data_IF_240991095467
#
_entry.id   IF_240991095467
#
_cell.length_a   1.000
_cell.length_b   1.000
_cell.length_c   1.000
_cell.angle_alpha   90.00
_cell.angle_beta   90.00
_cell.angle_gamma   90.00
#
_symmetry.space_group_name_H-M   'P 1'
#
loop_
_entity.id
_entity.type
_entity.pdbx_description
1 polymer ?
#
# COMPACT_ATOMS: atom_id res chain seq x y z
N UNK A 1 11.79 -21.90 9.09
CA UNK A 1 12.03 -20.58 8.37
C UNK A 1 12.94 -19.36 8.42
N UNK A 2 13.61 -18.74 7.75
CA UNK A 2 14.57 -17.69 8.70
C UNK A 2 14.00 -16.51 8.53
N UNK A 3 14.96 -16.07 9.50
CA UNK A 3 14.33 -13.91 9.99
C UNK A 3 13.79 -13.56 8.93
N UNK A 4 12.93 -13.08 8.84
CA UNK A 4 11.89 -11.66 7.58
C UNK A 4 12.99 -10.36 7.56
N UNK A 5 13.29 -10.00 6.42
CA UNK A 5 13.83 -8.72 6.37
C UNK A 5 13.02 -7.85 5.79
N UNK A 6 12.89 -6.65 6.80
CA UNK A 6 11.61 -5.70 6.15
C UNK A 6 11.95 -4.55 4.91
N UNK A 7 13.06 -5.05 4.18
CA UNK A 7 13.42 -4.38 3.27
C UNK A 7 12.58 -4.99 2.17
N UNK A 8 12.70 -6.90 2.08
CA UNK A 8 11.70 -7.16 1.27
C UNK A 8 10.30 -7.42 1.37
N UNK A 9 10.09 -7.58 2.63
CA UNK A 9 9.13 -7.47 2.65
C UNK A 9 7.89 -6.37 2.73
N UNK A 10 8.85 -4.99 2.81
CA UNK A 10 7.89 -3.55 2.45
C UNK A 10 7.97 -3.42 1.02
N UNK A 11 8.96 -3.68 0.64
CA UNK A 11 9.25 -3.57 -1.21
C UNK A 11 8.28 -4.28 -1.89
N UNK A 12 8.07 -5.51 -1.26
CA UNK A 12 6.51 -6.58 -2.04
C UNK A 12 5.70 -6.21 -1.84
N UNK A 13 5.16 -5.44 -0.31
CA UNK A 13 3.77 -4.99 0.26
C UNK A 13 3.32 -3.84 -0.32
N UNK A 14 4.48 -3.05 -1.00
CA UNK A 14 4.38 -1.74 -1.31
C UNK A 14 4.15 -1.92 -2.57
N UNK A 15 4.75 -2.82 -3.82
CA UNK A 15 4.59 -3.03 -4.83
C UNK A 15 3.66 -3.22 -4.74
N UNK A 16 2.64 -4.30 -4.32
CA UNK A 16 1.35 -5.13 -4.62
C UNK A 16 0.06 -3.82 -3.96
N UNK A 17 0.42 -3.19 -3.17
CA UNK A 17 -0.08 -2.14 -3.20
C UNK A 17 -0.23 -1.16 -4.09
N UNK A 18 0.37 -0.91 -4.64
CA UNK A 18 0.93 0.14 -5.74
C UNK A 18 0.13 -0.12 -7.08
N UNK A 19 0.26 -1.62 -6.98
CA UNK A 19 -0.42 -2.47 -8.26
C UNK A 19 -1.79 -2.27 -8.26
N UNK A 20 -2.37 -2.81 -6.77
CA UNK A 20 -3.56 -2.88 -6.78
C UNK A 20 -4.46 -1.40 -6.49
N UNK A 21 -3.92 -0.15 -6.35
CA UNK A 21 -4.42 0.80 -5.92
C UNK A 21 -4.81 1.06 -7.67
N UNK A 22 -3.84 0.74 -8.88
CA UNK A 22 -3.72 1.07 -10.24
C UNK A 22 -5.12 0.34 -10.53
N UNK A 23 -4.87 -0.81 -10.00
CA UNK A 23 -6.24 -1.70 -10.78
C UNK A 23 -7.40 -1.10 -9.98
N UNK A 24 -7.44 -1.00 -8.96
CA UNK A 24 -8.84 0.06 -8.23
C UNK A 24 -8.78 1.36 -9.12
N UNK A 25 -8.35 2.02 -9.26
CA UNK A 25 -8.72 3.55 -10.35
C UNK A 25 -9.12 3.28 -11.76
N UNK A 26 -8.38 1.77 -12.04
CA UNK A 26 -8.97 1.28 -13.35
C UNK A 26 -10.40 0.99 -13.60
N UNK A 27 -10.57 -0.30 -12.62
CA UNK A 27 -12.12 -0.47 -12.59
C UNK A 27 -12.89 0.43 -12.33
N UNK A 28 -12.47 1.26 -11.53
CA UNK A 28 -13.87 2.65 -11.13
C UNK A 28 -14.10 3.44 -12.25
N UNK A 29 -12.99 3.54 -13.03
CA UNK A 29 -13.41 4.15 -14.41
C UNK A 29 -13.74 3.11 -15.50
N UNK A 30 -13.88 1.83 -15.32
CA UNK A 30 -14.40 1.15 -16.46
C UNK A 30 -15.51 0.57 -15.90
N UNK A 31 -16.27 0.50 -14.62
CA UNK A 31 -17.60 -0.28 -14.41
C UNK A 31 -18.28 0.81 -13.31
N UNK A 32 -18.06 2.37 -13.63
CA UNK A 32 -18.62 3.23 -12.54
C UNK A 32 -18.74 2.64 -11.31
N UNK A 33 -17.51 2.10 -10.18
CA UNK A 33 -17.79 1.70 -9.44
C UNK A 33 -16.83 2.85 -8.35
N UNK A 34 -17.01 2.80 -7.08
CA UNK A 34 -16.82 3.84 -6.29
C UNK A 34 -15.47 3.46 -5.00
N UNK A 35 -14.91 2.90 -5.71
CA UNK A 35 -13.70 2.20 -4.28
C UNK A 35 -12.84 3.45 -4.16
N UNK A 36 -12.34 4.47 -4.81
CA UNK A 36 -12.12 5.59 -4.59
C UNK A 36 -12.24 6.63 -3.89
N UNK A 37 -13.74 5.84 -2.63
CA UNK A 37 -13.81 6.66 -1.41
C UNK A 37 -12.83 6.03 -0.43
N UNK A 38 -12.54 4.69 -0.33
CA UNK A 38 -11.96 4.23 0.55
C UNK A 38 -10.04 4.87 0.50
N UNK A 39 -9.69 5.30 -0.49
CA UNK A 39 -8.57 6.22 -0.89
C UNK A 39 -8.97 7.60 -0.48
N UNK A 40 -9.56 8.18 -0.03
CA UNK A 40 -10.00 9.29 -0.04
C UNK A 40 -9.57 9.76 1.50
N UNK A 41 -9.92 8.59 2.34
CA UNK A 41 -10.12 8.18 3.79
C UNK A 41 -8.67 7.91 4.13
N UNK A 42 -7.81 7.08 3.00
CA UNK A 42 -6.60 6.56 3.58
C UNK A 42 -5.32 7.34 3.06
N UNK A 43 -5.40 7.96 2.46
CA UNK A 43 -4.22 9.25 1.72
C UNK A 43 -4.41 10.68 1.51
N UNK A 44 -3.97 11.31 2.56
CA UNK A 44 -4.22 12.48 2.80
C UNK A 44 -3.64 13.34 1.61
N UNK A 45 -4.69 14.32 1.05
CA UNK A 45 -4.10 15.30 -0.04
C UNK A 45 -5.05 14.35 -0.68
N UNK A 46 -5.16 13.04 -1.53
CA UNK A 46 -5.98 12.35 -2.30
C UNK A 46 -7.08 13.39 -2.78
N UNK A 47 -7.44 13.37 -3.81
CA UNK A 47 -8.48 13.97 -4.49
C UNK A 47 -8.88 12.63 -5.89
N UNK A 48 -10.09 12.91 -6.46
CA UNK A 48 -10.61 12.09 -7.11
C UNK A 48 -9.85 12.45 -8.63
N UNK A 49 -9.70 11.84 -9.69
CA UNK A 49 -9.48 12.14 -10.94
C UNK A 49 -8.55 13.41 -11.30
N UNK A 50 -7.48 13.35 -10.51
CA UNK A 50 -6.47 14.22 -11.07
C UNK A 50 -5.28 13.76 -11.71
N UNK A 51 -4.12 13.68 -12.51
CA UNK A 51 -2.78 13.13 -13.29
C UNK A 51 -2.87 13.56 -11.32
N UNK A 52 -2.29 14.89 -10.76
CA UNK A 52 -1.20 15.03 -9.40
C UNK A 52 -1.48 14.01 -8.09
N UNK A 53 -3.04 13.76 -8.30
CA UNK A 53 -3.23 12.95 -7.04
C UNK A 53 -3.16 11.69 -6.89
N UNK A 54 -3.69 11.22 -8.53
CA UNK A 54 -2.83 9.79 -9.17
C UNK A 54 -1.73 9.58 -8.82
N UNK A 55 -0.93 10.00 -9.06
CA UNK A 55 0.76 9.68 -8.99
C UNK A 55 0.61 9.77 -7.00
N UNK A 56 0.44 10.67 -6.61
CA UNK A 56 0.50 10.59 -5.18
C UNK A 56 -0.28 9.75 -4.68
N UNK A 57 -1.19 9.22 -4.88
CA UNK A 57 -1.68 7.90 -4.21
C UNK A 57 -1.25 7.14 -4.58
N UNK A 58 -0.38 6.91 -5.89
CA UNK A 58 0.53 5.59 -5.64
C UNK A 58 1.89 5.65 -5.15
N UNK A 59 2.24 6.73 -4.88
CA UNK A 59 3.28 6.85 -3.73
C UNK A 59 3.17 6.72 -2.16
N UNK A 60 1.75 7.07 -2.06
CA UNK A 60 2.04 7.10 -0.94
C UNK A 60 1.03 5.35 -0.66
N UNK A 61 0.24 4.90 -1.40
CA UNK A 61 -0.08 3.79 -1.25
C UNK A 61 1.64 2.65 -1.21
N UNK A 62 2.24 3.24 -2.20
CA UNK A 62 3.47 2.38 -1.29
C UNK A 62 4.17 2.20 -0.84
N UNK A 63 4.26 3.78 -0.17
CA UNK A 63 4.87 4.16 1.23
C UNK A 63 4.38 2.97 2.27
N UNK A 64 2.76 2.59 2.09
CA UNK A 64 2.37 2.43 2.91
C UNK A 64 2.53 0.95 3.46
N UNK A 65 3.09 0.49 2.08
CA UNK A 65 3.59 -1.04 2.00
C UNK A 65 5.18 -0.92 3.04
N UNK A 66 5.99 -0.14 2.84
CA UNK A 66 6.99 -0.05 3.20
C UNK A 66 6.83 0.24 4.77
N UNK A 67 5.62 0.95 5.04
CA UNK A 67 5.50 1.16 6.58
C UNK A 67 5.13 0.17 7.18
N UNK A 68 4.56 -0.80 6.15
CA UNK A 68 4.37 -2.39 6.77
C UNK A 68 5.03 -3.23 7.05
N UNK A 69 6.02 -3.47 6.10
CA UNK A 69 7.66 -3.95 6.28
C UNK A 69 8.32 -3.69 7.52
N UNK A 70 8.21 -2.34 7.86
CA UNK A 70 8.99 -1.55 9.13
C UNK A 70 8.58 -1.92 10.48
N UNK A 71 7.07 -2.32 10.24
CA UNK A 71 6.46 -2.80 11.64
C UNK A 71 6.11 -3.96 11.52
N UNK A 72 5.94 -4.93 10.91
CA UNK A 72 4.97 -6.02 10.87
C UNK A 72 6.55 -6.59 11.40
N UNK A 73 7.53 -6.58 10.15
CA UNK A 73 8.68 -7.64 10.35
C UNK A 73 9.51 -7.74 11.90
N UNK A 74 9.70 -6.68 11.99
CA UNK A 74 10.79 -6.66 13.48
C UNK A 74 9.44 -6.83 14.66
N UNK A 75 8.38 -7.04 14.48
CA UNK A 75 6.99 -7.83 15.68
C UNK A 75 7.11 -9.12 15.19
N UNK A 76 6.87 -9.56 13.69
CA UNK A 76 7.31 -11.04 13.38
C UNK A 76 8.15 -11.75 13.98
N UNK A 77 9.60 -10.76 13.87
CA UNK A 77 10.79 -11.49 14.15
C UNK A 77 10.84 -11.56 15.87
N UNK A 78 10.25 -10.99 16.39
CA UNK A 78 10.00 -10.42 17.79
C UNK A 78 9.30 -11.80 18.21
N UNK A 79 8.22 -12.19 18.11
CA UNK A 79 7.14 -13.13 18.60
C UNK A 79 7.95 -14.25 18.05
N UNK A 80 8.21 -14.30 17.12
CA UNK A 80 8.74 -15.92 16.47
C UNK A 80 9.84 -15.90 17.36
N UNK A 81 11.20 -15.54 17.65
CA UNK A 81 12.12 -15.66 18.08
C UNK A 81 12.11 -15.64 19.87
N UNK A 82 10.80 -15.30 20.32
CA UNK A 82 10.43 -15.83 21.82
C UNK A 82 10.41 -17.06 22.30
N UNK A 83 10.30 -18.13 20.84
CA UNK A 83 9.71 -19.55 20.99
C UNK A 83 11.38 -20.02 20.85
#
# INVERSE_FOLDING_TARGET
>A
MGRLYWRDVGLAAGAFLAITYVICVGYDLAFDQRMYEAWLKLLPGFTWLTWQSFFLGLLESFLYGIYFGLVFVPLYNFFHGVR
#
